data_IF_575305112030
#
_entry.id   IF_575305112030
#
_cell.length_a   1.000
_cell.length_b   1.000
_cell.length_c   1.000
_cell.angle_alpha   90.00
_cell.angle_beta   90.00
_cell.angle_gamma   90.00
#
_symmetry.space_group_name_H-M   'P 1'
#
loop_
_entity.id
_entity.type
_entity.pdbx_description
1 polymer ?
#
# COMPACT_ATOMS: atom_id res chain seq x y z
N UNK A 1 -14.81 -36.39 -32.06
CA UNK A 1 -13.92 -35.28 -32.33
C UNK A 1 -14.22 -34.47 -31.38
N UNK A 2 -13.29 -34.38 -30.34
CA UNK A 2 -13.38 -33.84 -29.02
C UNK A 2 -14.11 -32.34 -29.41
N UNK A 3 -15.22 -32.37 -28.07
CA UNK A 3 -15.67 -31.01 -28.21
C UNK A 3 -14.46 -30.59 -26.84
N UNK A 4 -13.60 -29.87 -27.34
CA UNK A 4 -13.11 -28.68 -26.39
C UNK A 4 -13.93 -27.45 -26.12
N UNK A 5 -14.86 -27.69 -25.25
CA UNK A 5 -14.94 -26.38 -25.08
C UNK A 5 -14.22 -25.32 -24.47
N UNK A 6 -13.96 -24.41 -25.09
CA UNK A 6 -13.30 -22.84 -24.43
C UNK A 6 -13.56 -22.36 -23.58
N UNK A 7 -13.58 -22.93 -22.38
CA UNK A 7 -13.32 -22.36 -20.92
C UNK A 7 -12.61 -21.03 -21.13
N UNK A 8 -12.86 -20.06 -21.80
CA UNK A 8 -11.91 -18.77 -21.58
C UNK A 8 -11.94 -18.37 -20.05
N UNK A 9 -11.14 -19.44 -19.15
CA UNK A 9 -10.88 -19.02 -17.81
C UNK A 9 -10.60 -17.47 -18.03
N UNK A 10 -11.84 -16.92 -17.33
CA UNK A 10 -11.74 -15.33 -17.03
C UNK A 10 -10.68 -14.73 -16.50
N UNK A 11 -9.82 -14.24 -16.50
CA UNK A 11 -8.68 -13.97 -15.62
C UNK A 11 -9.44 -13.14 -14.33
N UNK A 12 -8.82 -13.22 -12.98
CA UNK A 12 -8.83 -11.86 -12.09
C UNK A 12 -8.83 -10.66 -12.66
N UNK A 13 -9.24 -9.86 -12.30
CA UNK A 13 -9.02 -8.34 -12.94
C UNK A 13 -8.42 -7.61 -11.59
N UNK A 14 -7.40 -7.10 -11.29
CA UNK A 14 -6.93 -6.00 -10.05
C UNK A 14 -7.02 -4.98 -10.43
N UNK A 15 -7.86 -3.98 -10.01
CA UNK A 15 -7.22 -2.70 -9.94
C UNK A 15 -7.13 -2.09 -8.64
N UNK A 16 -6.39 -0.83 -9.18
CA UNK A 16 -5.81 -0.09 -7.91
C UNK A 16 -6.51 1.19 -8.09
N UNK A 17 -6.94 1.93 -6.54
CA UNK A 17 -7.44 3.24 -6.65
C UNK A 17 -5.96 3.69 -6.28
N UNK A 18 -5.86 5.05 -6.01
CA UNK A 18 -5.28 5.77 -6.04
C UNK A 18 -5.52 6.03 -4.28
N UNK A 19 -4.56 6.23 -3.22
CA UNK A 19 -4.60 6.03 -1.63
C UNK A 19 -5.43 7.93 -1.76
N UNK A 20 -5.59 8.82 -1.95
CA UNK A 20 -6.72 9.70 -2.22
C UNK A 20 -7.94 9.71 -2.38
N UNK A 21 -8.23 8.36 -2.57
CA UNK A 21 -9.75 8.44 -2.74
C UNK A 21 -10.30 7.41 -1.61
N UNK A 22 -9.52 6.83 -0.46
CA UNK A 22 -9.68 6.50 0.67
C UNK A 22 -9.81 7.63 2.01
N UNK A 23 -10.30 7.33 2.65
CA UNK A 23 -9.93 8.19 3.83
C UNK A 23 -9.33 6.78 5.15
N UNK A 24 -8.36 7.53 5.53
CA UNK A 24 -7.26 6.88 6.18
C UNK A 24 -7.54 7.18 8.04
N UNK A 25 -7.42 6.54 8.61
CA UNK A 25 -7.39 6.38 10.40
C UNK A 25 -6.69 5.70 11.31
N UNK A 26 -6.20 6.01 12.51
CA UNK A 26 -5.86 5.07 13.56
C UNK A 26 -6.61 4.62 14.28
N UNK A 27 -7.31 3.18 14.86
CA UNK A 27 -7.59 2.70 15.52
C UNK A 27 -6.87 2.44 16.64
N UNK A 28 -7.28 3.10 18.01
CA UNK A 28 -6.45 2.26 18.93
C UNK A 28 -7.60 1.25 19.45
N UNK A 29 -7.01 -0.02 20.06
CA UNK A 29 -8.26 -0.89 20.49
C UNK A 29 -7.18 -1.49 21.82
N UNK A 30 -8.09 -1.48 23.09
CA UNK A 30 -7.83 -2.09 24.00
C UNK A 30 -6.34 -3.61 23.40
N UNK A 31 -5.44 -4.19 24.06
CA UNK A 31 -4.85 -4.96 23.74
C UNK A 31 -5.15 -6.08 24.78
N UNK A 32 -5.77 -6.06 25.55
CA UNK A 32 -6.79 -7.21 26.58
C UNK A 32 -7.66 -7.36 25.78
N UNK A 33 -8.38 -6.73 25.32
CA UNK A 33 -9.60 -7.61 24.72
C UNK A 33 -9.39 -8.69 23.56
N UNK A 34 -10.36 -9.68 23.86
CA UNK A 34 -10.73 -11.10 22.65
C UNK A 34 -11.11 -10.04 21.28
N UNK A 35 -10.49 -11.27 20.57
CA UNK A 35 -11.01 -10.86 19.35
C UNK A 35 -11.95 -10.38 19.12
N UNK A 36 -12.89 -11.23 19.46
CA UNK A 36 -14.91 -10.61 19.29
C UNK A 36 -15.14 -9.43 19.72
N UNK A 37 -14.94 -8.64 20.64
CA UNK A 37 -14.68 -7.44 21.17
C UNK A 37 -14.24 -6.35 20.46
N UNK A 38 -12.69 -6.72 19.96
CA UNK A 38 -12.28 -6.03 18.96
C UNK A 38 -13.09 -5.54 17.82
N UNK A 39 -13.27 -6.92 17.17
CA UNK A 39 -14.11 -6.97 15.91
C UNK A 39 -15.42 -5.81 16.00
N UNK A 40 -16.21 -5.84 17.27
CA UNK A 40 -17.41 -5.29 17.63
C UNK A 40 -17.22 -4.16 17.56
N UNK A 41 -15.97 -3.56 18.38
CA UNK A 41 -15.64 -1.83 18.21
C UNK A 41 -15.15 -1.42 17.08
N UNK A 42 -14.47 -2.36 16.48
CA UNK A 42 -13.92 -1.94 14.88
C UNK A 42 -15.20 -1.42 14.12
N UNK A 43 -16.44 -2.16 14.16
CA UNK A 43 -17.43 -2.30 13.86
C UNK A 43 -18.09 -0.78 14.08
N UNK A 44 -17.84 -0.43 15.18
CA UNK A 44 -19.02 0.39 15.74
C UNK A 44 -18.59 1.92 15.84
N UNK A 45 -16.71 1.80 15.39
CA UNK A 45 -15.95 3.20 15.02
C UNK A 45 -16.10 3.64 13.88
N UNK A 46 -16.74 2.65 13.09
CA UNK A 46 -16.96 3.16 11.61
C UNK A 46 -17.04 4.27 11.00
N UNK A 47 -16.58 5.82 10.75
CA UNK A 47 -17.44 6.88 10.53
C UNK A 47 -18.32 6.94 9.23
N UNK A 48 -19.27 7.23 9.86
CA UNK A 48 -20.63 7.36 9.67
C UNK A 48 -21.32 5.85 9.67
N UNK A 49 -22.81 5.75 9.82
CA UNK A 49 -23.39 4.93 10.20
C UNK A 49 -23.44 4.27 8.68
N UNK A 50 -23.30 2.95 8.13
CA UNK A 50 -23.99 1.96 7.36
C UNK A 50 -24.62 2.81 6.33
N UNK A 51 -24.82 3.24 5.09
CA UNK A 51 -23.72 2.04 4.42
C UNK A 51 -23.14 2.84 3.52
N UNK A 52 -21.89 4.18 4.13
CA UNK A 52 -21.87 5.03 2.90
C UNK A 52 -20.02 4.52 2.94
N UNK A 53 -19.21 3.91 3.52
CA UNK A 53 -17.84 3.06 3.17
C UNK A 53 -17.56 1.72 3.25
N UNK A 54 -16.40 1.46 2.78
CA UNK A 54 -15.62 -0.38 2.48
C UNK A 54 -14.51 -0.13 3.92
N UNK A 55 -14.76 -0.23 4.73
CA UNK A 55 -13.82 -0.01 5.93
C UNK A 55 -12.65 -1.59 5.95
N UNK A 56 -11.42 -1.28 5.97
CA UNK A 56 -10.34 -2.41 5.96
C UNK A 56 -9.49 -1.96 7.17
N UNK A 57 -8.87 -3.16 7.64
CA UNK A 57 -8.26 -2.64 8.99
C UNK A 57 -6.61 -3.56 9.00
N UNK A 58 -5.58 -2.70 9.43
CA UNK A 58 -4.26 -3.32 8.98
C UNK A 58 -3.32 -2.72 10.68
N UNK A 59 -2.75 -3.95 11.07
CA UNK A 59 -1.75 -3.45 12.26
C UNK A 59 -0.83 -2.51 11.60
N UNK A 60 -0.51 -1.48 12.47
CA UNK A 60 0.51 -0.80 12.87
C UNK A 60 1.87 -0.88 13.71
N UNK A 61 2.61 -1.43 13.40
CA UNK A 61 4.14 -1.86 14.23
C UNK A 61 4.01 -1.95 15.39
N UNK A 62 4.95 -2.13 15.88
CA UNK A 62 4.84 -2.98 17.47
C UNK A 62 4.36 -2.60 18.28
N UNK A 63 3.47 -1.72 18.41
CA UNK A 63 2.26 -1.64 19.52
C UNK A 63 1.15 -2.66 18.91
N UNK A 64 1.05 -3.15 20.29
CA UNK A 64 -0.51 -4.26 19.93
C UNK A 64 -1.63 -2.94 20.07
N UNK A 65 -2.75 -3.71 19.37
CA UNK A 65 -3.72 -2.75 19.85
C UNK A 65 -3.94 -1.45 18.76
N UNK A 66 -3.02 -1.23 17.96
CA UNK A 66 -3.47 -0.31 17.06
C UNK A 66 -3.14 -0.68 15.26
N UNK A 67 -3.77 -0.22 14.73
CA UNK A 67 -4.22 -0.43 13.43
C UNK A 67 -4.88 0.95 12.59
N UNK A 68 -4.39 0.63 11.21
CA UNK A 68 -4.62 1.57 10.20
C UNK A 68 -6.37 1.13 9.87
N UNK A 69 -6.98 1.89 9.70
CA UNK A 69 -8.34 1.80 9.44
C UNK A 69 -8.12 2.46 7.85
N UNK A 70 -8.70 2.07 6.59
CA UNK A 70 -8.82 2.53 5.30
C UNK A 70 -10.48 2.32 5.03
N UNK A 71 -10.57 3.46 4.60
CA UNK A 71 -12.31 3.91 4.78
C UNK A 71 -12.17 4.16 3.30
N UNK A 72 -13.32 2.84 2.10
CA UNK A 72 -12.99 3.39 0.96
C UNK A 72 -14.87 3.63 0.64
N UNK A 73 -15.11 4.44 -0.03
CA UNK A 73 -16.61 5.13 -0.25
C UNK A 73 -17.25 4.30 -1.41
N UNK A 74 -18.19 3.51 -0.66
CA UNK A 74 -18.89 2.49 -1.42
C UNK A 74 -19.64 3.28 -2.52
N UNK A 75 -19.95 4.16 -2.76
CA UNK A 75 -20.50 5.12 -4.70
C UNK A 75 -18.98 4.69 -5.39
N UNK A 76 -17.52 5.01 -4.86
CA UNK A 76 -16.74 4.45 -5.97
C UNK A 76 -16.52 3.13 -6.12
N UNK A 77 -16.16 1.95 -4.97
CA UNK A 77 -16.60 0.53 -4.74
C UNK A 77 -17.81 0.21 -6.12
N UNK A 78 -18.91 0.52 -6.08
CA UNK A 78 -19.95 0.45 -7.19
C UNK A 78 -19.93 0.99 -8.54
N UNK A 79 -19.29 1.96 -8.80
CA UNK A 79 -19.02 2.48 -9.52
C UNK A 79 -17.41 2.26 -10.59
N UNK A 80 -16.68 1.69 -9.79
CA UNK A 80 -15.43 1.03 -10.52
C UNK A 80 -15.75 -0.40 -11.05
N UNK A 81 -16.87 -1.16 -10.31
CA UNK A 81 -17.72 -2.62 -10.50
C UNK A 81 -18.64 -2.40 -11.69
N UNK A 82 -19.70 -1.10 -11.57
CA UNK A 82 -20.19 -1.16 -12.81
C UNK A 82 -19.30 -0.89 -14.13
N UNK A 83 -18.35 -0.24 -13.70
CA UNK A 83 -17.75 -0.23 -15.32
C UNK A 83 -16.92 -1.09 -15.60
N UNK A 84 -16.79 -2.10 -15.19
CA UNK A 84 -15.99 -3.13 -15.51
C UNK A 84 -17.05 -3.81 -16.67
N UNK A 85 -16.50 -4.82 -17.65
CA UNK A 85 -17.26 -5.52 -18.19
C UNK A 85 -17.81 -6.51 -17.70
N UNK A 86 -19.13 -6.70 -18.40
CA UNK A 86 -20.00 -7.71 -17.57
C UNK A 86 -19.66 -9.33 -17.91
N UNK A 87 -18.85 -9.24 -18.83
CA UNK A 87 -18.14 -10.66 -18.68
C UNK A 87 -16.54 -10.68 -18.03
N UNK A 88 -16.34 -9.53 -17.52
CA UNK A 88 -15.40 -10.11 -16.23
C UNK A 88 -15.69 -10.62 -15.37
N UNK A 89 -14.42 -11.79 -14.66
CA UNK A 89 -14.90 -12.44 -13.30
C UNK A 89 -15.78 -12.10 -12.73
N UNK A 90 -16.49 -12.83 -11.78
CA UNK A 90 -17.17 -12.44 -10.76
C UNK A 90 -15.88 -12.21 -9.36
N UNK A 91 -14.46 -11.72 -9.34
CA UNK A 91 -13.55 -12.16 -8.56
C UNK A 91 -12.83 -10.81 -9.09
N UNK A 92 -13.44 -9.66 -8.84
CA UNK A 92 -12.23 -8.49 -8.57
C UNK A 92 -12.00 -7.74 -7.58
N UNK A 93 -10.51 -7.63 -7.62
CA UNK A 93 -9.77 -6.89 -6.68
C UNK A 93 -9.35 -5.83 -6.22
N UNK A 94 -9.72 -4.82 -5.54
CA UNK A 94 -9.45 -2.99 -4.98
C UNK A 94 -8.28 -3.10 -4.46
N UNK A 95 -7.35 -2.80 -4.79
CA UNK A 95 -6.09 -2.71 -4.20
C UNK A 95 -5.54 -0.97 -3.62
N UNK A 96 -4.82 -0.68 -3.13
CA UNK A 96 -4.54 0.37 -2.25
C UNK A 96 -2.86 0.73 -3.14
N UNK A 97 -2.87 1.84 -4.31
CA UNK A 97 -1.34 2.11 -5.16
C UNK A 97 -0.33 1.67 -4.06
N UNK A 98 -0.21 2.62 -3.45
CA UNK A 98 0.79 2.64 -2.27
C UNK A 98 1.60 1.07 -1.85
N UNK A 99 -0.11 0.62 -1.42
CA UNK A 99 0.28 -1.07 -0.72
C UNK A 99 0.85 -1.93 -1.78
N UNK A 100 0.12 -1.62 -3.19
CA UNK A 100 -0.01 -3.01 -3.74
C UNK A 100 1.66 -2.99 -4.31
N UNK A 101 2.44 -1.82 -4.29
CA UNK A 101 3.75 -2.30 -4.95
C UNK A 101 4.84 -2.84 -3.89
N UNK A 102 4.36 -2.31 -2.37
CA UNK A 102 4.85 -3.21 -1.31
C UNK A 102 4.94 -4.76 -1.22
N UNK A 103 3.32 -4.81 -1.40
CA UNK A 103 3.41 -6.40 -1.84
C UNK A 103 3.72 -7.19 -2.73
N UNK A 104 4.02 -6.44 -4.23
CA UNK A 104 4.84 -6.92 -5.12
C UNK A 104 6.02 -7.53 -4.91
N UNK A 105 7.02 -6.04 -4.21
CA UNK A 105 7.91 -5.88 -3.82
C UNK A 105 8.56 -7.39 -2.68
N UNK A 106 8.05 -7.18 -1.99
CA UNK A 106 7.92 -8.09 -0.92
C UNK A 106 7.90 -9.90 -0.78
N UNK A 107 7.42 -10.07 -2.10
CA UNK A 107 7.26 -11.39 -2.63
C UNK A 107 8.28 -12.27 -3.17
N UNK A 108 8.94 -10.87 -3.84
CA UNK A 108 10.11 -11.21 -4.96
C UNK A 108 11.42 -11.25 -4.49
N UNK A 109 11.61 -9.77 -3.37
CA UNK A 109 12.80 -9.84 -2.98
C UNK A 109 12.48 -10.20 -1.45
N UNK A 110 12.44 -11.53 -0.71
CA UNK A 110 12.49 -11.81 1.03
C UNK A 110 13.21 -10.90 1.37
N UNK A 111 14.74 -10.21 1.02
CA UNK A 111 15.45 -9.46 1.47
C UNK A 111 14.65 -7.89 2.09
N UNK A 112 13.51 -7.67 1.63
CA UNK A 112 12.66 -6.30 1.65
C UNK A 112 12.09 -7.18 3.14
N UNK A 113 12.03 -8.36 3.51
CA UNK A 113 11.20 -7.95 5.19
C UNK A 113 12.20 -7.79 6.53
N UNK A 114 13.72 -7.48 5.78
CA UNK A 114 14.22 -6.90 7.40
C UNK A 114 15.00 -5.10 6.81
N UNK A 115 14.73 -4.34 8.10
CA UNK A 115 15.07 -3.35 8.38
C UNK A 115 13.92 -2.15 7.24
N UNK A 116 14.78 -1.16 7.80
CA UNK A 116 13.90 0.04 7.32
C UNK A 116 13.53 0.43 6.05
N UNK A 117 12.57 0.89 5.37
CA UNK A 117 12.57 1.17 3.66
C UNK A 117 11.35 1.78 3.53
N UNK A 118 11.51 3.10 2.68
CA UNK A 118 10.61 3.80 1.98
C UNK A 118 10.20 3.31 0.47
N UNK A 119 9.09 3.05 0.08
CA UNK A 119 8.08 3.02 -1.21
C UNK A 119 7.68 4.44 -1.37
N UNK A 120 8.59 4.99 -2.59
CA UNK A 120 7.58 6.42 -2.78
C UNK A 120 7.17 6.08 -4.17
N UNK A 121 5.81 6.14 -4.19
CA UNK A 121 5.03 6.46 -5.26
C UNK A 121 4.99 8.45 -5.85
N UNK A 122 5.74 8.35 -6.57
CA UNK A 122 5.40 10.08 -7.49
C UNK A 122 4.72 9.98 -7.79
N UNK A 123 4.29 11.12 -8.08
CA UNK A 123 3.38 11.49 -9.52
C UNK A 123 3.78 12.70 -10.20
N UNK A 124 3.17 12.60 -11.42
CA UNK A 124 3.09 13.93 -12.13
C UNK A 124 2.80 15.19 -11.35
N UNK A 125 1.58 15.01 -10.92
CA UNK A 125 1.16 16.73 -10.68
C UNK A 125 2.12 16.72 -9.43
N UNK A 126 2.50 16.08 -8.84
CA UNK A 126 3.31 16.48 -7.71
C UNK A 126 3.06 15.82 -6.45
N UNK A 127 1.78 15.29 -6.37
CA UNK A 127 1.32 14.11 -5.13
C UNK A 127 1.66 13.38 -4.93
N UNK A 128 2.68 13.43 -3.72
CA UNK A 128 3.52 12.16 -3.83
C UNK A 128 3.18 11.44 -2.37
N UNK A 129 3.01 10.03 -2.53
CA UNK A 129 3.09 8.64 -1.38
C UNK A 129 4.15 8.56 -1.01
N UNK A 130 4.85 8.33 0.78
CA UNK A 130 5.65 7.68 0.93
C UNK A 130 5.47 6.05 1.67
N UNK A 131 5.05 5.02 1.71
CA UNK A 131 4.88 4.25 2.42
C UNK A 131 5.98 3.44 3.46
N UNK A 132 6.72 4.12 4.64
CA UNK A 132 7.36 3.27 5.61
C UNK A 132 6.97 2.04 6.06
N UNK A 133 7.95 0.78 5.77
CA UNK A 133 7.99 -0.55 6.39
C UNK A 133 9.20 -0.24 7.45
N UNK A 134 9.23 -0.57 8.51
CA UNK A 134 10.11 -1.66 8.82
C UNK A 134 10.21 -3.07 9.27
N UNK A 135 10.94 -4.09 9.78
CA UNK A 135 11.29 -5.33 9.49
C UNK A 135 9.29 -5.96 8.95
N UNK A 136 9.40 -5.81 7.61
CA UNK A 136 8.27 -5.93 7.28
C UNK A 136 6.94 -5.31 8.00
N UNK A 137 6.65 -4.85 8.70
CA UNK A 137 5.50 -3.91 8.97
C UNK A 137 5.10 -2.76 8.86
N UNK A 138 4.11 -2.17 8.80
CA UNK A 138 3.69 -0.74 7.79
C UNK A 138 4.27 -0.02 9.30
N UNK A 139 4.90 1.21 9.36
CA UNK A 139 4.94 2.26 10.07
C UNK A 139 4.33 3.62 10.11
N UNK A 140 4.31 4.17 8.86
CA UNK A 140 3.59 5.74 8.74
C UNK A 140 3.25 5.05 7.04
N UNK A 141 2.23 6.02 6.34
CA UNK A 141 1.85 6.48 5.37
C UNK A 141 2.11 8.51 5.48
N UNK A 142 2.88 8.36 4.62
CA UNK A 142 3.26 10.37 4.51
C UNK A 142 2.64 10.79 3.11
N UNK A 143 1.80 11.66 2.85
CA UNK A 143 1.48 12.91 2.02
C UNK A 143 2.62 13.69 1.76
N UNK A 144 2.97 14.37 0.33
CA UNK A 144 3.59 15.39 0.36
C UNK A 144 2.70 15.87 -0.87
N UNK A 145 2.79 17.17 -0.97
CA UNK A 145 2.92 18.29 -2.45
C UNK A 145 4.31 18.61 -2.70
N UNK A 146 4.64 18.32 -3.97
CA UNK A 146 5.80 18.56 -4.51
C UNK A 146 5.63 19.28 -5.54
N UNK A 147 6.10 20.74 -5.68
CA UNK A 147 6.55 21.65 -7.05
C UNK A 147 8.11 21.56 -7.38
N UNK A 148 8.08 22.79 -8.18
CA UNK A 148 9.49 22.82 -8.69
C UNK A 148 10.26 23.61 -7.68
N UNK A 149 9.61 24.16 -6.61
CA UNK A 149 10.61 24.78 -5.85
C UNK A 149 10.07 24.67 -4.15
N UNK A 150 9.66 23.81 -3.68
CA UNK A 150 8.86 23.18 -2.37
C UNK A 150 8.47 21.90 -2.29
N UNK A 151 8.92 21.30 -1.31
CA UNK A 151 7.89 19.75 -0.77
C UNK A 151 7.24 20.40 0.52
N UNK A 152 6.05 19.95 0.66
CA UNK A 152 5.14 20.32 1.38
C UNK A 152 4.56 18.91 2.32
N UNK A 153 4.38 19.32 3.45
CA UNK A 153 3.90 18.12 3.78
C UNK A 153 2.12 18.08 3.73
N UNK A 154 1.35 17.43 3.60
CA UNK A 154 -0.41 16.90 3.47
C UNK A 154 -0.60 16.51 5.11
N UNK A 155 -0.32 15.40 5.41
CA UNK A 155 -1.03 14.49 6.38
C UNK A 155 0.27 13.47 6.40
N UNK A 156 0.40 12.95 7.55
CA UNK A 156 1.26 11.07 7.90
C UNK A 156 -0.12 10.83 8.32
N UNK A 157 -0.33 9.39 8.45
CA UNK A 157 -0.50 8.42 8.87
C UNK A 157 0.50 7.33 9.96
N UNK A 158 0.09 7.32 11.19
CA UNK A 158 1.00 6.84 11.94
C UNK A 158 2.18 7.93 12.50
N UNK A 159 3.28 7.53 12.23
CA UNK A 159 5.00 8.21 13.07
C UNK A 159 5.25 9.17 12.05
N UNK A 160 5.54 10.33 12.67
CA UNK A 160 5.75 11.61 11.79
C UNK A 160 7.34 11.59 11.84
N UNK A 161 7.89 10.70 12.27
CA UNK A 161 9.15 11.25 12.68
C UNK A 161 10.18 11.35 11.10
N UNK A 162 9.70 10.57 10.42
CA UNK A 162 10.59 10.65 8.86
C UNK A 162 9.71 11.66 8.11
N UNK A 163 9.10 12.10 8.68
CA UNK A 163 8.42 13.60 7.80
C UNK A 163 9.04 14.72 7.27
N UNK A 164 10.12 15.29 8.34
CA UNK A 164 11.15 16.03 7.93
C UNK A 164 11.97 15.74 6.90
N UNK A 165 12.75 14.51 7.34
CA UNK A 165 14.19 13.76 6.29
C UNK A 165 13.32 13.39 4.99
N UNK A 166 11.96 12.82 5.29
CA UNK A 166 11.57 13.11 3.30
C UNK A 166 11.80 13.82 2.93
N UNK A 167 11.00 15.07 3.29
CA UNK A 167 11.25 16.62 2.62
C UNK A 167 12.17 16.70 2.53
N UNK A 168 13.35 17.06 2.92
CA UNK A 168 14.68 16.98 3.12
C UNK A 168 15.55 16.47 1.87
N UNK A 169 15.34 15.08 1.93
CA UNK A 169 15.51 14.12 0.61
C UNK A 169 14.95 14.39 -0.61
N UNK A 170 13.80 14.96 -0.63
CA UNK A 170 12.86 14.89 -2.03
C UNK A 170 13.41 16.19 -2.70
N UNK A 171 13.20 17.33 -1.57
CA UNK A 171 14.32 18.70 -1.74
C UNK A 171 15.42 18.25 -2.31
N UNK A 172 16.26 17.72 -2.14
CA UNK A 172 17.91 17.89 -2.40
C UNK A 172 17.72 17.20 -3.85
N UNK A 173 16.80 15.87 -3.89
CA UNK A 173 16.83 15.00 -5.46
C UNK A 173 16.14 16.23 -6.40
N UNK A 174 15.13 17.15 -6.33
CA UNK A 174 13.86 18.10 -6.86
C UNK A 174 15.52 18.90 -7.25
N UNK A 175 16.53 19.12 -6.26
CA UNK A 175 17.77 20.26 -6.89
C UNK A 175 18.81 19.87 -8.04
N UNK A 176 18.75 18.55 -8.08
CA UNK A 176 19.63 17.57 -8.96
C UNK A 176 20.89 17.24 -7.43
N UNK A 177 20.65 17.34 -6.69
CA UNK A 177 21.64 16.89 -5.66
C UNK A 177 21.69 15.37 -5.26
N UNK A 178 22.91 14.64 -4.87
CA UNK A 178 22.90 13.71 -4.18
C UNK A 178 22.20 13.76 -2.51
N UNK A 179 20.96 12.62 -2.38
CA UNK A 179 20.69 12.77 -1.55
C UNK A 179 20.76 11.61 -0.87
N UNK A 180 21.26 11.47 0.07
CA UNK A 180 21.43 10.32 1.17
C UNK A 180 20.62 10.30 2.17
N UNK A 181 20.22 9.15 2.51
CA UNK A 181 18.89 9.16 3.41
C UNK A 181 19.59 7.94 4.16
N UNK A 182 20.30 8.20 5.33
CA UNK A 182 20.71 7.29 6.38
C UNK A 182 19.82 6.69 7.34
N UNK A 183 18.54 7.47 7.40
CA UNK A 183 17.74 6.53 8.56
C UNK A 183 17.11 5.42 7.87
N UNK A 184 17.05 4.88 6.62
CA UNK A 184 16.53 3.80 5.42
C UNK A 184 17.96 3.34 4.90
N UNK A 185 17.24 1.87 4.94
CA UNK A 185 18.22 1.13 3.98
C UNK A 185 18.27 2.03 2.31
N UNK A 186 16.71 1.79 1.97
CA UNK A 186 16.46 1.95 0.65
C UNK A 186 15.36 2.60 0.65
N UNK A 187 14.90 3.32 -0.43
CA UNK A 187 13.93 4.17 -0.77
C UNK A 187 13.70 4.09 -2.36
N UNK A 188 12.66 2.92 -2.60
CA UNK A 188 11.77 2.40 -3.68
C UNK A 188 11.17 3.57 -4.48
N UNK A 189 11.66 4.32 -5.36
CA UNK A 189 10.48 5.16 -6.16
C UNK A 189 10.06 4.66 -7.28
N UNK A 190 8.62 4.88 -7.82
CA UNK A 190 7.76 4.26 -9.14
C UNK A 190 6.83 5.24 -9.24
N UNK A 191 6.31 5.25 -10.23
CA UNK A 191 5.67 6.44 -10.52
C UNK A 191 3.75 5.75 -10.84
N UNK A 192 2.93 6.59 -10.00
CA UNK A 192 1.86 6.22 -9.98
C UNK A 192 0.92 6.17 -11.16
N UNK A 193 1.43 7.76 -11.75
CA UNK A 193 0.12 7.93 -12.90
C UNK A 193 0.73 9.03 -13.81
N UNK A 194 0.66 8.76 -14.81
CA UNK A 194 1.28 10.26 -16.11
C UNK A 194 2.43 9.75 -16.50
N UNK A 195 3.42 11.56 -16.67
CA UNK A 195 4.78 10.97 -17.37
C UNK A 195 6.04 10.92 -16.67
N UNK A 196 6.87 10.41 -17.13
CA UNK A 196 7.84 9.70 -16.84
C UNK A 196 9.31 10.97 -16.34
N UNK A 197 8.71 12.26 -17.42
CA UNK A 197 9.70 13.14 -17.00
C UNK A 197 10.50 13.38 -15.69
N UNK A 198 9.25 13.22 -14.52
CA UNK A 198 10.11 13.64 -13.27
C UNK A 198 11.05 12.10 -12.67
N UNK A 199 10.69 11.11 -13.06
CA UNK A 199 11.89 9.99 -12.65
C UNK A 199 12.98 10.19 -13.58
N UNK A 200 12.80 10.27 -14.55
CA UNK A 200 13.83 10.46 -15.51
C UNK A 200 15.03 11.49 -14.75
N UNK A 201 14.41 12.71 -14.62
CA UNK A 201 15.31 13.78 -13.79
C UNK A 201 16.01 13.30 -12.61
N UNK A 202 14.99 12.56 -11.93
CA UNK A 202 16.05 12.13 -10.48
C UNK A 202 16.77 11.24 -10.25
N UNK A 203 16.49 10.16 -11.86
CA UNK A 203 17.24 8.54 -11.85
C UNK A 203 18.22 9.11 -12.97
N UNK A 204 18.47 10.58 -13.07
CA UNK A 204 19.80 10.55 -14.04
C UNK A 204 21.17 10.58 -13.02
N UNK A 205 21.29 10.86 -12.12
CA UNK A 205 22.13 10.88 -11.04
C UNK A 205 22.07 9.76 -10.14
N UNK A 206 23.56 9.28 -10.21
CA UNK A 206 23.01 8.04 -9.12
C UNK A 206 23.30 8.43 -7.68
N UNK A 207 22.00 8.05 -7.18
CA UNK A 207 22.22 7.73 -6.03
C UNK A 207 22.05 6.97 -4.79
N UNK A 208 22.90 7.19 -3.72
CA UNK A 208 23.09 5.97 -3.31
C UNK A 208 22.10 5.17 -2.31
N UNK A 209 20.45 5.76 -1.83
CA UNK A 209 19.74 5.43 -1.11
C UNK A 209 18.35 4.93 -2.22
N UNK A 210 18.47 5.62 -3.08
CA UNK A 210 17.23 5.51 -4.22
C UNK A 210 17.58 4.45 -5.45
N UNK A 211 16.31 3.68 -5.49
CA UNK A 211 16.23 2.59 -6.68
C UNK A 211 14.70 2.65 -7.36
N UNK A 212 14.82 2.72 -8.40
CA UNK A 212 13.78 2.22 -9.24
C UNK A 212 13.11 0.88 -8.99
N UNK A 213 11.37 1.09 -8.31
CA UNK A 213 11.10 -0.39 -8.07
C UNK A 213 11.04 -0.59 -9.24
N UNK A 214 11.64 -2.45 -9.56
CA UNK A 214 11.82 -2.57 -10.72
C UNK A 214 10.65 -3.49 -10.93
N UNK A 215 9.51 -3.80 -11.50
CA UNK A 215 8.30 -4.98 -11.66
C UNK A 215 8.73 -6.00 -12.63
N UNK A 216 10.06 -6.05 -13.50
CA UNK A 216 10.93 -7.26 -13.50
C UNK A 216 11.91 -7.89 -13.11
N UNK A 217 11.76 -7.59 -11.32
CA UNK A 217 12.50 -8.65 -10.29
C UNK A 217 12.37 -9.98 -10.58
N UNK A 218 11.44 -10.09 -10.74
CA UNK A 218 10.99 -11.85 -11.34
C UNK A 218 11.36 -12.47 -12.27
N UNK A 219 12.00 -11.92 -13.01
CA UNK A 219 12.69 -12.77 -14.26
C UNK A 219 14.18 -12.85 -13.72
N UNK A 220 14.57 -12.33 -12.61
CA UNK A 220 15.76 -12.62 -12.33
C UNK A 220 16.04 -13.28 -11.61
N UNK A 221 14.31 -14.05 -10.61
CA UNK A 221 14.21 -15.14 -9.90
C UNK A 221 12.83 -16.49 -9.85
N UNK A 222 13.67 -16.66 -11.26
CA UNK A 222 11.83 -17.50 -11.48
C UNK A 222 11.21 -18.41 -11.15
N UNK A 223 11.83 -18.94 -9.87
CA UNK A 223 11.20 -19.51 -8.57
C UNK A 223 9.96 -19.04 -7.79
N UNK A 224 10.01 -17.48 -8.02
CA UNK A 224 8.76 -16.98 -7.38
C UNK A 224 7.95 -17.35 -7.93
N UNK A 225 6.74 -17.56 -7.07
CA UNK A 225 5.26 -17.86 -7.50
C UNK A 225 4.33 -16.57 -8.53
N UNK A 226 4.00 -17.05 -9.42
CA UNK A 226 2.92 -16.04 -9.64
C UNK A 226 2.37 -14.69 -8.29
N UNK A 227 2.55 -13.74 -8.94
CA UNK A 227 2.09 -12.73 -7.54
C UNK A 227 0.44 -13.02 -7.13
N UNK A 228 -0.05 -13.84 -6.72
CA UNK A 228 -1.26 -13.59 -6.41
C UNK A 228 -1.61 -12.52 -5.25
N UNK A 229 -2.22 -11.72 -6.30
CA UNK A 229 -2.60 -10.14 -5.11
C UNK A 229 -3.78 -10.12 -4.03
N UNK A 230 -3.61 -11.36 -3.51
CA UNK A 230 -4.28 -11.55 -2.27
C UNK A 230 -3.54 -10.70 -1.09
N UNK A 231 -3.01 -9.56 -1.08
CA UNK A 231 -2.73 -8.99 -0.21
C UNK A 231 -3.41 -8.32 0.95
N UNK A 232 -5.09 -8.13 0.11
CA UNK A 232 -6.29 -7.95 0.77
C UNK A 232 -6.78 -9.01 1.98
N UNK A 233 -6.05 -9.92 2.03
CA UNK A 233 -6.25 -11.15 3.11
C UNK A 233 -5.81 -11.02 4.39
N UNK A 234 -4.65 -10.42 4.62
CA UNK A 234 -3.33 -10.76 5.69
C UNK A 234 -3.85 -10.22 6.67
N UNK A 235 -4.50 -9.30 6.97
CA UNK A 235 -4.88 -8.28 8.21
C UNK A 235 -6.39 -9.52 9.08
N UNK A 236 -7.31 -9.89 8.18
CA UNK A 236 -8.43 -10.85 8.57
C UNK A 236 -7.54 -12.14 9.05
N UNK A 237 -6.64 -12.44 8.10
CA UNK A 237 -6.05 -14.11 8.53
C UNK A 237 -5.66 -14.06 9.75
N UNK A 238 -4.99 -13.07 10.79
CA UNK A 238 -4.69 -13.33 12.02
C UNK A 238 -5.40 -13.32 12.89
N UNK A 239 -6.77 -12.55 12.70
CA UNK A 239 -7.56 -12.24 13.30
C UNK A 239 -8.64 -13.31 13.58
N UNK A 240 -8.76 -13.63 11.75
CA UNK A 240 -10.10 -14.92 11.59
C UNK A 240 -8.97 -16.43 12.22
N UNK A 241 -7.50 -16.30 12.02
CA UNK A 241 -7.09 -17.58 12.80
C UNK A 241 -7.21 -17.67 14.18
N UNK A 242 -7.46 -16.36 15.12
CA UNK A 242 -7.77 -16.58 16.22
C UNK A 242 -9.13 -16.85 16.74
N UNK A 243 -9.77 -16.30 15.73
CA UNK A 243 -11.35 -16.75 16.12
C UNK A 243 -11.71 -17.91 15.62
N UNK A 244 -11.23 -18.29 14.95
CA UNK A 244 -11.50 -20.09 14.58
C UNK A 244 -10.73 -20.62 15.81
N UNK A 245 -9.75 -20.36 15.83
CA UNK A 245 -8.79 -21.03 17.06
C UNK A 245 -9.76 -20.86 18.78
N UNK A 246 -10.29 -19.99 18.62
CA UNK A 246 -11.19 -19.47 19.76
C UNK A 246 -12.70 -20.43 19.69
N UNK A 247 -13.04 -20.78 18.97
CA UNK A 247 -14.49 -21.26 18.18
C UNK A 247 -14.64 -22.67 18.27
N UNK A 248 -13.23 -23.23 17.98
CA UNK A 248 -13.05 -24.93 17.27
C UNK A 248 -11.54 -25.58 18.92
N UNK A 249 -11.67 -24.91 20.05
CA UNK A 249 -10.86 -25.60 21.15
C UNK A 249 -12.42 -26.00 22.12
#
# INVERSE_FOLDING_TARGET
ILAEANEVETAPVYLTLDAGFCHFSVLEIDPAWNAKEQLDFIQRGRFGAEPLYASFQYPLGNCSGHYLNVDCPMVLRRAVKSALPHKASSTHWLNIGVFSAYSYARRIVPALERGRRLFWRASEHGLDQFLEIQEGTFRALHFFERDTSSVRPRTTIGNSHLQEPIMAFVKQLTEGQDASFPEVEDVFVYMGSGGTGFLEHVMRIEQSTLSLLNPFWRWNWPEVPEADNRFTQSAFSELACAVWAAEHV
#
